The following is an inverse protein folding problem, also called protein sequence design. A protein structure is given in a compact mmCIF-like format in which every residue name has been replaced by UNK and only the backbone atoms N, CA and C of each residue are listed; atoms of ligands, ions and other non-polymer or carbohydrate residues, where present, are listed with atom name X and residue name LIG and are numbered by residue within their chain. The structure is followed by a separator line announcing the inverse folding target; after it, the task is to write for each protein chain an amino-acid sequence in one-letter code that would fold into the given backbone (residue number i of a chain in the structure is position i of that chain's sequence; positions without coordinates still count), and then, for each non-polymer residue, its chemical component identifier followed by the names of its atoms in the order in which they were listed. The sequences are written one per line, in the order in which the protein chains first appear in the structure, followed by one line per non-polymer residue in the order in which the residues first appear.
data_IF_527807607191
#
_entry.id   IF_527807607191
#
_cell.length_a   1.000
_cell.length_b   1.000
_cell.length_c   1.000
_cell.angle_alpha   90.00
_cell.angle_beta   90.00
_cell.angle_gamma   90.00
#
_symmetry.space_group_name_H-M   'P 1'
#
loop_
_entity.id
_entity.type
_entity.pdbx_description
1 polymer ?
#
# COMPACT_ATOMS: atom_id res chain seq x y z
N UNK A 1 -21.80 6.81 -30.77
CA UNK A 1 -20.53 7.06 -30.70
C UNK A 1 -20.22 8.40 -30.12
N UNK A 2 -20.98 8.98 -29.59
CA UNK A 2 -20.32 10.19 -28.80
C UNK A 2 -20.32 8.82 -27.15
N UNK A 3 -21.19 8.09 -26.73
CA UNK A 3 -21.24 7.55 -25.98
C UNK A 3 -19.96 6.23 -26.00
N UNK A 4 -19.78 6.09 -27.24
CA UNK A 4 -18.44 5.05 -27.12
C UNK A 4 -16.94 6.16 -26.82
N UNK A 5 -17.18 6.68 -27.47
CA UNK A 5 -15.89 7.69 -26.71
C UNK A 5 -15.86 8.25 -26.00
N UNK A 6 -17.71 8.67 -25.09
CA UNK A 6 -16.56 8.52 -23.24
C UNK A 6 -16.42 7.17 -22.50
N UNK A 7 -16.52 6.20 -23.22
CA UNK A 7 -16.67 5.22 -22.46
C UNK A 7 -14.81 5.05 -22.85
N UNK A 8 -14.51 5.19 -24.01
CA UNK A 8 -13.21 4.73 -24.46
C UNK A 8 -11.88 5.92 -23.45
N UNK A 9 -12.80 7.20 -23.55
CA UNK A 9 -11.97 7.88 -22.69
C UNK A 9 -11.93 7.85 -21.54
N UNK A 10 -12.96 7.36 -20.48
CA UNK A 10 -12.85 6.39 -18.96
C UNK A 10 -11.99 5.65 -18.70
N UNK A 11 -12.33 4.68 -20.02
CA UNK A 11 -11.48 3.77 -20.05
C UNK A 11 -9.97 3.76 -19.92
N UNK A 12 -9.17 4.87 -20.95
CA UNK A 12 -7.84 5.67 -21.15
C UNK A 12 -7.59 5.59 -19.60
N UNK A 13 -8.03 6.23 -18.96
CA UNK A 13 -7.63 6.90 -17.48
C UNK A 13 -7.77 5.29 -17.23
N UNK A 14 -8.57 4.27 -17.04
CA UNK A 14 -8.58 3.27 -15.66
C UNK A 14 -7.29 2.59 -16.72
N UNK A 15 -7.21 2.02 -17.98
CA UNK A 15 -6.00 2.03 -18.47
C UNK A 15 -4.76 1.97 -18.30
N UNK A 16 -4.77 3.80 -18.29
CA UNK A 16 -3.51 4.28 -18.12
C UNK A 16 -2.75 3.72 -16.89
N UNK A 17 -3.51 3.78 -15.98
CA UNK A 17 -3.58 3.22 -14.27
C UNK A 17 -2.97 1.51 -14.25
N UNK A 18 -3.80 0.52 -15.07
CA UNK A 18 -2.98 -0.49 -15.22
C UNK A 18 -2.22 -0.26 -15.83
N UNK A 19 -1.78 0.17 -15.98
CA UNK A 19 -0.13 -0.14 -17.21
C UNK A 19 0.93 -0.41 -16.17
N UNK A 20 0.73 0.70 -15.38
CA UNK A 20 1.83 0.93 -13.55
C UNK A 20 1.17 1.08 -12.75
N UNK A 21 0.13 -0.16 -12.32
CA UNK A 21 -1.01 -0.44 -11.17
C UNK A 21 -0.07 -0.43 -10.07
N UNK A 22 1.33 -1.18 -10.13
CA UNK A 22 2.02 -1.40 -8.66
C UNK A 22 1.97 -0.17 -8.28
N UNK A 23 2.45 1.20 -8.93
CA UNK A 23 2.66 2.19 -8.27
C UNK A 23 1.62 2.75 -8.24
N UNK A 24 0.39 2.90 -8.39
CA UNK A 24 -1.04 3.68 -8.60
C UNK A 24 -1.64 3.09 -7.15
N UNK A 25 -1.16 1.53 -6.84
CA UNK A 25 -1.69 0.88 -5.68
C UNK A 25 -1.02 1.74 -4.61
N UNK A 26 0.25 1.56 -4.82
CA UNK A 26 1.48 2.25 -3.58
C UNK A 26 0.86 3.70 -3.18
N UNK A 27 1.07 4.19 -4.38
CA UNK A 27 0.42 5.78 -4.06
C UNK A 27 -1.25 5.95 -3.15
N UNK A 28 -1.84 5.05 -3.37
CA UNK A 28 -3.16 5.05 -2.57
C UNK A 28 -3.17 4.74 -1.46
N UNK A 29 -2.03 3.70 -1.47
CA UNK A 29 -1.94 2.85 0.21
C UNK A 29 -1.12 3.42 1.32
N UNK A 30 -0.03 4.31 0.36
CA UNK A 30 0.56 4.57 1.54
C UNK A 30 0.42 6.03 2.40
N UNK A 31 -0.76 7.35 2.07
CA UNK A 31 -0.63 8.40 2.83
C UNK A 31 -2.04 7.59 3.52
N UNK A 32 -2.82 6.43 3.63
CA UNK A 32 -3.78 6.18 4.19
C UNK A 32 -3.16 5.44 5.25
N UNK A 33 -2.07 4.19 5.08
CA UNK A 33 -1.31 3.85 5.96
C UNK A 33 -1.00 4.37 7.29
N UNK A 34 -0.49 5.72 6.63
CA UNK A 34 0.00 6.49 7.77
C UNK A 34 -1.01 7.12 8.39
N UNK A 35 -1.95 7.29 8.21
CA UNK A 35 -3.16 7.61 8.93
C UNK A 35 -3.67 6.92 9.59
N UNK A 36 -3.63 5.66 9.01
CA UNK A 36 -4.78 4.44 9.97
C UNK A 36 -3.83 3.94 11.22
N UNK A 37 -2.02 4.29 10.90
CA UNK A 37 -1.17 4.44 12.04
C UNK A 37 -1.58 4.98 13.33
N UNK A 38 -1.84 6.67 12.93
CA UNK A 38 -2.53 7.95 13.90
C UNK A 38 -3.85 7.59 14.66
N UNK A 39 -4.62 6.65 13.83
CA UNK A 39 -5.73 6.71 14.66
C UNK A 39 -6.58 5.37 14.76
N UNK A 40 -5.69 4.52 14.31
CA UNK A 40 -5.42 2.97 14.72
C UNK A 40 -5.98 2.62 16.51
N UNK A 41 -6.71 2.27 17.35
CA UNK A 41 -6.94 1.92 18.51
C UNK A 41 -6.48 0.85 19.31
N UNK A 42 -6.37 -0.58 18.55
CA UNK A 42 -6.24 -1.87 18.75
C UNK A 42 -5.65 -2.56 17.82
N UNK A 43 -5.26 -3.86 18.24
CA UNK A 43 -3.89 -4.36 17.51
C UNK A 43 -4.33 -5.74 17.21
N UNK A 44 -3.84 -6.60 16.66
CA UNK A 44 -4.32 -7.87 16.12
C UNK A 44 -3.83 -8.86 17.47
N UNK A 45 -4.73 -9.55 17.97
CA UNK A 45 -4.58 -10.58 18.64
C UNK A 45 -3.83 -11.49 18.74
N UNK A 46 -2.65 -11.46 18.02
CA UNK A 46 -1.78 -12.35 17.70
C UNK A 46 -0.31 -11.71 18.72
N UNK A 47 -1.05 -9.88 18.32
CA UNK A 47 0.43 -9.00 19.18
C UNK A 47 0.25 -9.10 20.76
N UNK A 48 1.32 -8.64 21.30
CA UNK A 48 1.74 -8.37 22.74
C UNK A 48 0.56 -6.87 22.92
N UNK A 49 1.16 -5.61 22.14
CA UNK A 49 0.95 -4.63 22.06
C UNK A 49 1.06 -3.51 21.06
N UNK A 50 0.33 -2.50 20.97
CA UNK A 50 0.16 -1.41 20.69
C UNK A 50 1.75 -1.17 19.66
N UNK A 51 2.54 -1.24 20.26
CA UNK A 51 4.24 -1.12 19.65
C UNK A 51 4.49 -2.06 18.99
N UNK A 52 3.93 -3.02 19.09
CA UNK A 52 4.48 -3.68 18.03
C UNK A 52 3.78 -3.59 16.73
N UNK A 53 2.38 -3.46 16.76
CA UNK A 53 1.35 -3.16 15.85
C UNK A 53 2.21 -1.73 14.66
N UNK A 54 2.78 -0.72 15.81
CA UNK A 54 3.14 0.51 14.81
C UNK A 54 4.36 0.38 14.75
N UNK A 55 5.35 -1.52 14.41
CA UNK A 55 6.21 -1.60 14.27
C UNK A 55 5.99 -2.31 13.08
N UNK A 56 5.15 -2.75 13.50
CA UNK A 56 4.87 -3.83 11.90
C UNK A 56 4.26 -3.04 10.61
N UNK A 57 3.60 -2.01 11.59
CA UNK A 57 2.86 -0.68 10.32
C UNK A 57 3.79 0.23 9.82
N UNK A 58 4.49 0.58 10.51
CA UNK A 58 6.46 1.32 9.70
C UNK A 58 6.84 0.31 8.82
N UNK A 59 6.60 -1.06 8.89
CA UNK A 59 7.45 -1.49 7.88
C UNK A 59 6.29 -1.39 6.55
N UNK A 60 5.50 -1.57 7.06
CA UNK A 60 4.19 -1.79 4.89
C UNK A 60 4.93 -0.20 4.89
N UNK A 61 4.65 0.40 5.68
CA UNK A 61 4.87 1.84 5.45
C UNK A 61 6.12 2.19 4.82
N UNK A 62 7.30 1.83 4.91
CA UNK A 62 9.10 1.89 4.08
C UNK A 62 8.83 0.96 2.97
N UNK A 63 8.02 0.04 2.97
CA UNK A 63 7.98 -1.11 2.02
C UNK A 63 6.77 -0.27 0.42
N UNK A 64 5.99 0.30 1.29
CA UNK A 64 5.08 1.56 -0.04
C UNK A 64 5.66 2.41 0.02
N UNK A 65 6.29 3.30 0.84
CA UNK A 65 7.04 4.30 0.27
C UNK A 65 8.35 4.26 -0.72
N UNK A 66 8.93 3.24 -0.78
CA UNK A 66 10.01 2.76 -2.05
C UNK A 66 8.94 2.38 -2.85
N UNK A 67 7.91 1.68 -2.97
CA UNK A 67 7.07 1.05 -4.39
C UNK A 67 6.40 2.67 -4.80
N UNK A 68 6.37 3.70 -3.99
CA UNK A 68 5.47 4.87 -4.83
C UNK A 68 6.34 5.44 -5.52
N UNK A 69 7.79 5.25 -5.14
CA UNK A 69 9.03 6.31 -6.27
C UNK A 69 8.77 5.36 -7.87
N UNK A 70 8.46 3.99 -7.81
CA UNK A 70 8.53 3.57 -8.99
C UNK A 70 10.13 2.81 -9.31
N UNK A 71 10.53 2.50 -8.18
CA UNK A 71 12.51 2.21 -8.59
C UNK A 71 12.76 1.40 -7.19
N UNK A 72 13.07 0.64 -6.98
CA UNK A 72 13.68 -0.01 -6.50
C UNK A 72 15.46 -0.19 -7.45
N UNK A 73 16.17 0.57 -6.48
CA UNK A 73 17.95 0.07 -6.65
C UNK A 73 18.33 -0.52 -6.02
N UNK A 74 18.48 -0.95 -5.04
CA UNK A 74 19.39 -1.99 -4.09
C UNK A 74 18.82 -2.90 -3.71
N UNK A 75 19.45 -4.03 -3.22
CA UNK A 75 19.09 -5.26 -2.89
C UNK A 75 18.51 -5.23 -1.40
N UNK A 76 19.27 -4.18 -0.98
CA UNK A 76 18.20 -3.95 0.51
C UNK A 76 17.09 -2.77 0.24
N UNK A 77 16.92 -2.34 -0.37
CA UNK A 77 15.64 -1.87 -0.69
C UNK A 77 14.52 -3.21 -1.00
N UNK A 78 14.62 -3.72 -1.84
CA UNK A 78 14.08 -5.24 -2.05
C UNK A 78 13.87 -5.77 -1.06
N UNK A 79 14.49 -6.07 -0.08
CA UNK A 79 14.03 -6.99 1.60
C UNK A 79 13.36 -5.82 1.83
N UNK A 80 13.27 -4.50 1.97
CA UNK A 80 12.78 -3.96 3.32
C UNK A 80 10.95 -4.07 2.47
N UNK A 81 10.94 -3.89 1.10
CA UNK A 81 9.72 -4.30 0.02
C UNK A 81 8.84 -5.50 0.06
N UNK A 82 9.76 -6.89 0.28
CA UNK A 82 9.94 -7.69 0.59
C UNK A 82 8.82 -8.24 1.87
N UNK A 83 9.46 -7.76 2.91
CA UNK A 83 9.02 -7.58 4.60
C UNK A 83 7.89 -6.96 4.69
N UNK A 84 8.00 -5.56 3.75
CA UNK A 84 6.47 -4.95 4.26
C UNK A 84 4.93 -5.64 3.55
N UNK A 85 5.59 -5.71 2.34
CA UNK A 85 4.34 -6.89 1.80
C UNK A 85 4.06 -7.90 2.34
N UNK A 86 5.02 -8.54 2.51
CA UNK A 86 4.93 -9.88 3.74
C UNK A 86 3.74 -9.76 4.44
N UNK A 87 4.10 -8.68 5.46
CA UNK A 87 3.37 -8.16 6.47
C UNK A 87 2.29 -7.77 6.28
N UNK A 88 2.05 -6.95 4.97
CA UNK A 88 0.18 -6.38 4.80
C UNK A 88 -0.48 -7.11 3.96
N UNK A 89 0.44 -8.84 3.92
CA UNK A 89 -0.55 -9.81 3.29
C UNK A 89 -1.11 -10.31 4.29
N UNK A 90 -0.24 -10.61 5.75
CA UNK A 90 -0.25 -11.08 6.81
C UNK A 90 -1.48 -10.33 7.81
N UNK A 91 -1.11 -9.44 7.61
CA UNK A 91 -2.67 -8.54 8.18
C UNK A 91 -3.50 -7.08 8.16
N UNK A 92 -3.31 -7.54 6.35
CA UNK A 92 -4.11 -7.13 5.91
C UNK A 92 -5.81 -7.04 5.90
N UNK A 93 -6.60 -8.17 7.04
CA UNK A 93 -7.58 -8.76 7.54
C UNK A 93 -7.92 -7.47 8.62
N UNK A 94 -6.89 -7.00 9.40
CA UNK A 94 -6.37 -6.77 10.08
C UNK A 94 -6.60 -4.71 10.14
N UNK A 95 -6.86 -4.08 8.66
CA UNK A 95 -6.53 -2.65 8.85
C UNK A 95 -8.08 -2.22 8.64
N UNK A 96 -8.61 -2.20 10.15
CA UNK A 96 -9.71 -1.81 10.25
C UNK A 96 -9.38 -0.97 11.72
N UNK A 97 -10.85 -0.22 11.81
CA UNK A 97 -10.54 0.36 13.44
C UNK A 97 -11.91 1.01 13.75
#
# INVERSE_FOLDING_TARGET
MNIRMKKKHQKNHMYQDTWNLDYYISKFVLPRLKLFKKVTMGFPCDLKSIDEWYDILDKMIAAFEILSTNEINTQEEQKVVNEGLDLFRKYYQDLWW
#
